data_IF_560620427805
#
_entry.id   IF_560620427805
#
_cell.length_a   1.000
_cell.length_b   1.000
_cell.length_c   1.000
_cell.angle_alpha   90.00
_cell.angle_beta   90.00
_cell.angle_gamma   90.00
#
_symmetry.space_group_name_H-M   'P 1'
#
loop_
_entity.id
_entity.type
_entity.pdbx_description
1 polymer ?
#
# COMPACT_ATOMS: atom_id res chain seq x y z
N UNK A 1 -6.41 -26.58 -13.58
CA UNK A 1 -5.89 -26.87 -12.21
C UNK A 1 -5.75 -25.66 -11.38
N UNK A 2 -6.58 -25.50 -10.55
CA UNK A 2 -6.43 -24.39 -10.23
C UNK A 2 -5.01 -24.11 -9.17
N UNK A 3 -4.64 -23.28 -9.49
CA UNK A 3 -2.82 -22.92 -7.98
C UNK A 3 -3.56 -22.46 -7.28
N UNK A 4 -4.04 -22.96 -5.89
CA UNK A 4 -3.79 -22.66 -4.97
C UNK A 4 -2.50 -22.46 -4.49
N UNK A 5 -2.55 -21.88 -3.82
CA UNK A 5 -0.85 -21.81 -3.42
C UNK A 5 -1.02 -22.64 -1.74
N UNK A 6 -0.07 -23.38 -1.64
CA UNK A 6 0.14 -24.49 -0.34
C UNK A 6 0.84 -23.52 -0.09
N UNK A 7 1.67 -22.70 0.43
CA UNK A 7 2.44 -21.86 1.17
C UNK A 7 1.53 -20.18 2.18
N UNK A 8 1.94 -20.38 3.47
CA UNK A 8 1.52 -18.81 3.85
C UNK A 8 1.53 -17.76 2.45
N UNK A 9 0.64 -16.82 2.42
CA UNK A 9 0.79 -15.67 1.77
C UNK A 9 1.18 -14.63 2.40
N UNK A 10 2.37 -14.37 2.61
CA UNK A 10 2.67 -12.78 3.23
C UNK A 10 1.88 -11.55 2.12
N UNK A 11 1.71 -12.07 0.39
CA UNK A 11 0.76 -11.40 0.22
C UNK A 11 -1.11 -11.36 -0.35
N UNK A 12 -1.48 -11.86 1.54
CA UNK A 12 -2.36 -12.79 1.56
C UNK A 12 -3.65 -11.45 0.88
N UNK A 13 -4.84 -11.67 0.65
CA UNK A 13 -5.83 -11.08 0.05
C UNK A 13 -6.94 -11.56 0.55
N UNK A 14 -8.15 -10.96 1.25
CA UNK A 14 -9.42 -11.61 1.35
C UNK A 14 -10.37 -10.94 0.38
N UNK A 15 -11.03 -12.26 0.07
CA UNK A 15 -11.78 -12.00 -1.17
C UNK A 15 -13.46 -12.18 -0.57
N UNK A 16 -14.65 -11.58 -1.01
CA UNK A 16 -15.77 -11.72 -1.16
C UNK A 16 -16.37 -12.54 -0.10
N UNK A 17 -16.34 -14.16 -0.67
CA UNK A 17 -16.18 -15.14 -0.30
C UNK A 17 -15.83 -15.06 1.53
N UNK A 18 -15.28 -13.89 1.93
CA UNK A 18 -14.22 -14.48 3.45
C UNK A 18 -13.02 -15.07 3.32
N UNK A 19 -12.83 -15.67 2.51
CA UNK A 19 -11.52 -16.34 2.23
C UNK A 19 -10.43 -15.69 1.44
N UNK A 20 -9.01 -16.08 2.63
CA UNK A 20 -7.77 -15.64 2.28
C UNK A 20 -7.24 -16.37 0.92
N UNK A 21 -6.78 -15.42 0.20
CA UNK A 21 -5.76 -16.58 -0.71
C UNK A 21 -4.60 -15.57 -1.19
N UNK A 22 -3.60 -16.27 -1.75
CA UNK A 22 -2.27 -15.43 -2.31
C UNK A 22 -2.82 -14.72 -3.21
N UNK A 23 -2.20 -12.98 -3.58
CA UNK A 23 -2.56 -12.25 -4.18
C UNK A 23 -2.35 -12.58 -5.58
N UNK A 24 -1.30 -13.81 -5.82
CA UNK A 24 -0.77 -13.91 -7.89
C UNK A 24 -1.56 -15.06 -7.73
N UNK A 25 -2.17 -16.14 -7.12
CA UNK A 25 -2.58 -17.04 -7.24
C UNK A 25 -4.26 -16.77 -7.82
N UNK A 26 -4.95 -16.00 -6.59
CA UNK A 26 -6.62 -15.32 -6.89
C UNK A 26 -6.46 -14.31 -7.89
N UNK A 27 -5.44 -13.55 -8.35
CA UNK A 27 -5.61 -12.84 -9.53
C UNK A 27 -5.78 -13.05 -10.69
N UNK A 28 -4.46 -14.30 -10.88
CA UNK A 28 -4.30 -15.29 -11.93
C UNK A 28 -5.94 -16.22 -12.38
N UNK A 29 -7.01 -16.38 -11.26
CA UNK A 29 -7.30 -16.96 -11.41
C UNK A 29 -9.07 -16.21 -11.68
N UNK A 30 -8.72 -14.91 -11.34
CA UNK A 30 -10.15 -13.98 -11.54
C UNK A 30 -10.01 -13.15 -13.06
N UNK A 31 -8.33 -13.93 -13.95
CA UNK A 31 -8.21 -13.33 -15.72
C UNK A 31 -8.81 -13.80 -16.28
N UNK A 32 -8.99 -15.32 -15.85
CA UNK A 32 -9.90 -16.39 -16.80
C UNK A 32 -11.52 -15.89 -16.88
N UNK A 33 -11.80 -15.31 -15.63
CA UNK A 33 -13.52 -15.44 -15.56
C UNK A 33 -14.01 -14.03 -16.43
N UNK A 34 -14.99 -14.27 -16.85
CA UNK A 34 -15.65 -13.07 -17.55
C UNK A 34 -16.44 -12.33 -16.38
N UNK A 35 -16.23 -11.03 -16.42
CA UNK A 35 -16.23 -9.38 -15.43
C UNK A 35 -18.27 -9.99 -14.47
N UNK A 36 -17.92 -10.17 -13.23
CA UNK A 36 -19.49 -10.80 -12.51
C UNK A 36 -19.67 -12.02 -12.65
N UNK A 37 -18.60 -13.13 -13.06
CA UNK A 37 -18.84 -14.32 -13.01
C UNK A 37 -17.57 -15.10 -12.46
N UNK A 38 -16.97 -14.47 -11.54
CA UNK A 38 -15.50 -15.34 -10.80
C UNK A 38 -16.52 -15.54 -9.84
N UNK A 39 -15.90 -17.08 -9.53
CA UNK A 39 -16.08 -17.97 -8.90
C UNK A 39 -15.21 -18.49 -7.78
N UNK A 40 -15.49 -18.25 -6.49
CA UNK A 40 -14.21 -19.19 -5.27
C UNK A 40 -13.78 -19.94 -5.72
N UNK A 41 -12.55 -19.90 -5.53
CA UNK A 41 -11.63 -21.78 -5.64
C UNK A 41 -12.26 -22.35 -5.04
N UNK A 42 -12.92 -22.33 -3.65
CA UNK A 42 -12.97 -22.99 -2.35
C UNK A 42 -13.97 -23.42 -2.25
N UNK A 43 -15.08 -22.17 -2.49
CA UNK A 43 -16.30 -22.81 -2.48
C UNK A 43 -17.07 -22.88 -3.12
N UNK A 44 -16.79 -22.49 -4.20
CA UNK A 44 -18.00 -22.91 -5.91
C UNK A 44 -18.54 -21.69 -6.44
N UNK A 45 -19.01 -20.54 -5.06
CA UNK A 45 -19.99 -19.99 -4.90
C UNK A 45 -19.17 -18.94 -6.01
N UNK A 46 -20.50 -18.01 -6.59
CA UNK A 46 -20.39 -16.60 -7.82
C UNK A 46 -19.24 -15.85 -6.34
N UNK A 47 -18.70 -14.91 -6.88
CA UNK A 47 -18.16 -13.65 -6.15
C UNK A 47 -17.51 -12.81 -7.28
N UNK A 48 -17.51 -11.32 -6.82
CA UNK A 48 -16.75 -10.38 -7.33
C UNK A 48 -15.61 -10.30 -7.45
N UNK A 49 -14.54 -9.75 -8.09
CA UNK A 49 -13.33 -9.65 -8.19
C UNK A 49 -12.53 -8.79 -7.12
N UNK A 50 -13.62 -8.24 -6.20
CA UNK A 50 -12.92 -6.96 -5.37
C UNK A 50 -12.55 -8.28 -4.27
N UNK A 51 -10.82 -7.48 -4.06
CA UNK A 51 -9.49 -8.26 -3.24
C UNK A 51 -9.17 -7.37 -2.08
N UNK A 52 -9.74 -7.13 -0.67
CA UNK A 52 -9.64 -6.70 0.23
C UNK A 52 -7.87 -6.89 0.69
N UNK A 53 -7.19 -6.36 1.54
CA UNK A 53 -6.01 -6.50 2.03
C UNK A 53 -6.10 -6.66 3.39
N UNK A 54 -5.82 -8.11 4.26
CA UNK A 54 -6.30 -8.08 5.32
C UNK A 54 -4.96 -7.69 6.47
N UNK A 55 -4.60 -6.22 6.55
CA UNK A 55 -3.52 -6.13 7.20
C UNK A 55 -2.80 -6.74 8.34
N UNK A 56 -3.90 -6.98 9.35
CA UNK A 56 -3.49 -7.47 10.67
C UNK A 56 -2.93 -9.35 10.53
N UNK A 57 -3.74 -9.87 9.46
CA UNK A 57 -4.15 -11.35 9.31
C UNK A 57 -1.68 -11.52 8.30
N UNK A 58 -1.85 -10.17 7.55
CA UNK A 58 -0.39 -10.18 6.57
C UNK A 58 0.39 -10.02 7.75
N UNK A 59 0.74 -8.89 8.87
CA UNK A 59 1.36 -8.68 9.75
C UNK A 59 1.71 -10.00 10.66
N UNK A 60 0.61 -10.93 11.18
CA UNK A 60 0.55 -12.12 11.96
C UNK A 60 1.12 -13.24 11.07
N UNK A 61 1.27 -13.01 9.22
CA UNK A 61 1.74 -14.21 8.62
C UNK A 61 3.27 -14.02 8.70
N UNK A 62 3.60 -12.78 8.82
CA UNK A 62 4.96 -12.24 8.46
C UNK A 62 6.02 -12.26 9.85
N UNK A 63 5.11 -12.39 10.65
CA UNK A 63 5.44 -12.51 12.39
C UNK A 63 6.01 -14.44 12.46
N UNK A 64 4.82 -14.66 11.97
CA UNK A 64 5.16 -16.28 12.19
C UNK A 64 5.94 -16.88 11.02
N UNK A 65 6.16 -16.19 9.90
CA UNK A 65 7.32 -16.38 9.11
C UNK A 65 8.72 -15.89 9.91
N UNK A 66 8.70 -14.73 10.27
CA UNK A 66 10.27 -14.44 11.14
C UNK A 66 10.08 -15.33 11.79
N UNK A 67 9.74 -15.56 12.65
CA UNK A 67 9.81 -16.56 14.03
C UNK A 67 10.31 -17.97 13.49
N UNK A 68 9.68 -18.45 12.90
CA UNK A 68 9.77 -19.90 11.99
C UNK A 68 10.88 -20.21 10.99
N UNK A 69 11.94 -18.97 10.50
CA UNK A 69 12.23 -19.06 9.72
C UNK A 69 13.04 -20.37 9.33
N UNK A 70 13.62 -20.93 10.58
CA UNK A 70 14.82 -22.13 10.07
C UNK A 70 13.49 -23.40 9.97
N UNK A 71 12.58 -23.73 10.29
CA UNK A 71 11.30 -24.54 9.79
C UNK A 71 10.92 -23.80 8.33
N UNK A 72 11.31 -23.21 7.99
CA UNK A 72 10.85 -22.80 6.50
C UNK A 72 11.65 -23.31 5.52
N UNK A 73 11.48 -23.48 3.89
CA UNK A 73 12.09 -23.77 3.28
C UNK A 73 13.01 -23.01 2.47
N UNK A 74 14.38 -22.37 2.62
CA UNK A 74 15.36 -21.14 2.77
C UNK A 74 14.99 -20.51 1.23
N UNK A 75 14.55 -20.99 0.48
CA UNK A 75 14.56 -20.40 -0.86
C UNK A 75 12.61 -19.93 -0.92
N UNK A 76 11.63 -20.70 -0.21
CA UNK A 76 10.45 -20.04 0.37
C UNK A 76 11.02 -18.43 1.03
N UNK A 77 11.71 -18.67 2.47
CA UNK A 77 12.16 -17.85 3.67
C UNK A 77 12.50 -16.75 2.59
N UNK A 78 13.66 -17.06 1.87
CA UNK A 78 14.36 -15.98 0.84
C UNK A 78 13.28 -15.12 -0.20
N UNK A 79 12.55 -15.39 -0.54
CA UNK A 79 11.28 -15.13 -1.24
C UNK A 79 9.83 -14.44 -0.26
N UNK A 80 9.85 -14.76 0.59
CA UNK A 80 8.97 -14.01 2.20
C UNK A 80 9.13 -13.03 2.71
N UNK A 81 10.49 -13.11 2.80
CA UNK A 81 11.34 -12.69 4.01
C UNK A 81 10.36 -11.22 4.23
N UNK A 82 9.69 -10.67 5.28
CA UNK A 82 9.73 -9.32 5.15
C UNK A 82 10.79 -8.78 4.83
N UNK A 83 10.68 -6.99 4.40
CA UNK A 83 11.79 -6.37 4.30
C UNK A 83 12.13 -6.10 6.09
N UNK A 84 13.33 -6.00 6.96
CA UNK A 84 13.74 -5.47 8.01
C UNK A 84 13.56 -4.14 7.83
N UNK A 85 13.66 -3.48 8.91
CA UNK A 85 13.42 -2.29 9.27
C UNK A 85 14.42 -1.47 8.53
N UNK A 86 15.67 -1.83 8.51
CA UNK A 86 16.78 -0.99 7.76
C UNK A 86 16.59 -1.21 6.42
N UNK A 87 15.70 -1.83 5.68
CA UNK A 87 15.19 -2.57 4.25
C UNK A 87 13.89 -2.02 4.21
N UNK A 88 13.38 -1.12 4.71
CA UNK A 88 12.25 -0.28 4.99
C UNK A 88 12.50 0.86 4.39
N UNK A 89 13.43 1.59 5.44
CA UNK A 89 13.95 2.99 5.56
C UNK A 89 15.08 2.81 4.18
N UNK A 90 15.52 1.66 3.47
CA UNK A 90 15.59 1.96 2.15
C UNK A 90 14.85 1.97 1.00
N UNK A 91 14.11 1.21 1.29
CA UNK A 91 13.07 1.29 0.13
C UNK A 91 12.47 2.72 0.43
N UNK A 92 11.78 3.19 1.02
CA UNK A 92 11.65 4.38 1.31
C UNK A 92 12.17 5.59 0.52
N UNK A 93 13.45 5.51 0.78
CA UNK A 93 14.28 6.08 0.35
C UNK A 93 14.35 6.35 -1.00
N UNK A 94 14.75 5.02 -1.54
CA UNK A 94 14.81 4.22 -3.26
C UNK A 94 13.22 4.81 -3.87
N UNK A 95 12.14 4.73 -3.03
CA UNK A 95 10.45 5.42 -3.95
C UNK A 95 10.79 6.50 -3.87
N UNK A 96 10.73 7.12 -2.73
CA UNK A 96 11.01 8.70 -2.98
C UNK A 96 12.18 9.12 -3.88
N UNK A 97 12.94 8.70 -4.14
CA UNK A 97 14.20 9.07 -5.25
C UNK A 97 13.94 9.13 -5.95
N UNK A 98 12.84 7.60 -6.70
CA UNK A 98 12.17 7.57 -8.06
C UNK A 98 11.08 8.56 -8.24
N UNK A 99 10.18 8.62 -7.05
CA UNK A 99 9.23 10.02 -7.32
C UNK A 99 9.61 11.24 -7.63
N UNK A 100 10.96 11.52 -7.24
CA UNK A 100 11.61 13.46 -7.15
C UNK A 100 12.75 13.20 -8.22
N UNK A 101 12.93 12.30 -8.99
CA UNK A 101 14.24 12.18 -9.16
C UNK A 101 15.46 12.53 -8.39
N UNK A 102 15.33 12.00 -7.32
CA UNK A 102 16.84 12.64 -6.26
C UNK A 102 17.41 11.51 -6.91
N UNK A 103 19.25 11.82 -6.14
CA UNK A 103 20.30 10.63 -6.15
C UNK A 103 20.74 10.44 -7.44
N UNK A 104 20.41 11.35 -8.56
CA UNK A 104 20.22 11.35 -10.38
C UNK A 104 20.20 10.08 -10.32
N UNK A 105 18.72 10.05 -10.05
CA UNK A 105 17.53 9.13 -10.93
C UNK A 105 16.33 9.79 -11.81
N UNK A 106 15.46 9.48 -12.92
CA UNK A 106 15.11 9.93 -13.38
C UNK A 106 13.87 9.68 -12.72
N UNK A 107 12.61 10.49 -12.98
CA UNK A 107 11.13 10.21 -12.67
C UNK A 107 11.05 9.19 -12.88
N UNK A 108 10.70 8.43 -12.08
CA UNK A 108 9.72 6.81 -12.79
C UNK A 108 8.69 6.30 -11.72
N UNK A 109 7.48 7.06 -11.80
CA UNK A 109 6.40 6.30 -10.67
C UNK A 109 6.31 4.91 -10.96
N UNK A 110 6.63 4.39 -12.02
CA UNK A 110 6.27 2.83 -11.58
C UNK A 110 7.16 1.75 -10.95
N UNK A 111 8.50 2.46 -11.02
CA UNK A 111 9.29 1.72 -9.96
C UNK A 111 9.41 2.53 -8.51
N UNK A 112 8.80 4.09 -8.46
CA UNK A 112 8.70 4.32 -7.23
C UNK A 112 7.23 3.15 -6.24
N UNK A 113 5.97 2.77 -7.35
CA UNK A 113 5.04 2.01 -6.70
C UNK A 113 5.79 1.09 -5.83
N UNK A 114 6.71 -0.01 -7.33
CA UNK A 114 7.02 -1.26 -6.98
C UNK A 114 7.73 -1.10 -5.28
N UNK A 115 8.45 -0.13 -5.17
CA UNK A 115 9.37 0.30 -3.71
C UNK A 115 8.69 0.54 -2.31
N UNK A 116 7.62 1.56 -3.03
CA UNK A 116 5.94 1.92 -1.64
C UNK A 116 5.83 0.59 -1.66
N UNK A 117 5.28 -0.40 -2.54
CA UNK A 117 4.38 -1.28 -2.29
C UNK A 117 5.15 -2.39 -1.56
N UNK A 118 6.67 -2.59 -1.75
CA UNK A 118 7.45 -3.51 -0.97
C UNK A 118 7.29 -3.34 0.53
N UNK A 119 8.06 -1.56 0.56
CA UNK A 119 7.88 -1.08 2.03
C UNK A 119 5.95 -1.21 2.71
N UNK A 120 5.07 -0.85 1.82
CA UNK A 120 3.75 -0.91 2.27
C UNK A 120 3.78 -2.49 3.08
N UNK A 121 4.14 -3.17 2.57
CA UNK A 121 4.16 -4.88 2.47
C UNK A 121 4.42 -5.24 4.11
N UNK A 122 5.14 -4.79 4.65
CA UNK A 122 6.15 -4.70 5.42
C UNK A 122 5.60 -3.87 6.52
N UNK A 123 4.24 -3.45 6.61
CA UNK A 123 3.69 -2.75 7.46
C UNK A 123 4.54 -1.16 7.44
N UNK A 124 5.00 -0.69 6.73
CA UNK A 124 5.36 1.01 6.34
C UNK A 124 3.77 1.68 6.29
N UNK A 125 4.18 2.59 6.98
CA UNK A 125 2.85 3.65 6.69
C UNK A 125 2.98 4.97 5.82
N UNK A 126 4.82 4.84 5.83
CA UNK A 126 5.30 5.95 4.73
C UNK A 126 5.39 5.44 3.44
N UNK A 127 5.53 4.20 3.45
CA UNK A 127 5.33 2.48 2.27
C UNK A 127 3.85 3.46 1.84
N UNK A 128 3.16 3.27 2.23
CA UNK A 128 1.51 3.43 2.08
C UNK A 128 1.51 4.45 1.08
N UNK A 129 1.82 5.25 2.18
CA UNK A 129 1.41 6.76 1.62
C UNK A 129 1.84 6.99 0.27
N UNK A 130 3.35 6.65 -0.05
CA UNK A 130 4.11 6.71 -1.29
C UNK A 130 3.56 5.79 -2.38
N UNK A 131 3.06 4.72 -2.34
CA UNK A 131 2.15 3.76 -2.80
C UNK A 131 0.99 4.65 -3.14
N UNK A 132 0.13 5.11 -2.46
CA UNK A 132 -1.15 6.19 -2.66
C UNK A 132 -0.85 7.44 -3.40
N UNK A 133 0.34 7.88 -3.65
CA UNK A 133 0.88 8.88 -4.21
C UNK A 133 0.82 8.48 -5.62
N UNK A 134 1.35 7.16 -6.17
CA UNK A 134 2.17 6.85 -7.17
C UNK A 134 0.58 6.10 -7.98
N UNK A 135 0.32 5.59 -7.17
CA UNK A 135 -1.67 5.34 -7.82
C UNK A 135 -2.43 6.47 -7.65
N UNK A 136 -2.54 7.46 -7.59
CA UNK A 136 -2.93 8.97 -8.04
C UNK A 136 -2.70 9.47 -8.83
N UNK A 137 -0.70 9.61 -8.94
CA UNK A 137 -0.46 10.39 -10.57
C UNK A 137 -0.33 9.42 -11.59
N UNK A 138 -0.07 8.20 -11.26
CA UNK A 138 0.47 7.30 -12.63
C UNK A 138 -0.58 5.82 -12.65
N UNK A 139 -0.43 5.38 -13.99
CA UNK A 139 -1.16 4.45 -14.27
C UNK A 139 -0.55 3.09 -14.39
N UNK A 140 -0.24 2.70 -12.89
CA UNK A 140 0.88 1.64 -12.53
C UNK A 140 0.21 0.19 -12.97
N UNK A 141 -0.90 0.22 -13.18
CA UNK A 141 -1.61 -0.77 -13.50
C UNK A 141 -2.12 -1.27 -14.68
N UNK A 142 -1.87 -0.37 -15.71
CA UNK A 142 -2.40 -0.24 -16.95
C UNK A 142 -3.55 -0.22 -16.81
N UNK A 143 -4.41 0.23 -16.15
CA UNK A 143 -6.17 1.03 -16.19
C UNK A 143 -6.06 2.66 -16.04
N UNK A 144 -5.14 3.50 -15.86
CA UNK A 144 -5.26 4.64 -15.76
C UNK A 144 -5.18 5.12 -14.49
N UNK A 145 -4.96 6.06 -14.17
CA UNK A 145 -4.68 6.65 -12.93
C UNK A 145 -6.00 6.20 -11.80
N UNK A 146 -6.12 5.51 -10.71
CA UNK A 146 -6.62 4.81 -9.47
C UNK A 146 -6.88 5.44 -8.61
N UNK A 147 -7.90 6.87 -8.95
CA UNK A 147 -7.69 7.69 -7.86
C UNK A 147 -8.92 7.81 -6.25
N UNK A 148 -9.50 6.57 -6.28
CA UNK A 148 -10.32 5.96 -5.55
C UNK A 148 -9.11 5.38 -4.15
N UNK A 149 -8.01 4.17 -5.36
CA UNK A 149 -7.92 4.13 -4.57
C UNK A 149 -6.39 4.03 -3.59
N UNK A 150 -5.95 5.23 -4.62
CA UNK A 150 -4.41 6.56 -3.63
C UNK A 150 -5.24 6.98 -2.53
N UNK A 151 -6.81 7.88 -3.22
CA UNK A 151 -7.08 8.46 -1.56
C UNK A 151 -7.56 7.91 -0.78
N UNK A 152 -7.82 5.96 -0.44
CA UNK A 152 -8.02 5.54 0.63
C UNK A 152 -6.80 5.16 1.37
N UNK A 153 -5.89 4.72 0.37
CA UNK A 153 -4.17 4.74 0.69
C UNK A 153 -3.88 5.92 1.78
N UNK A 154 -3.66 6.82 1.01
CA UNK A 154 -3.57 8.44 1.89
C UNK A 154 -4.46 8.91 2.74
N UNK A 155 -5.44 8.40 2.56
CA UNK A 155 -6.24 9.00 4.09
C UNK A 155 -5.72 8.34 5.21
N UNK A 156 -5.64 6.85 4.86
CA UNK A 156 -4.93 5.74 6.13
C UNK A 156 -4.03 6.22 6.70
N UNK A 157 -2.94 6.54 5.76
CA UNK A 157 -1.55 6.55 6.00
C UNK A 157 -2.03 7.83 6.61
N UNK A 158 -2.76 9.36 6.65
CA UNK A 158 -2.59 10.60 7.21
C UNK A 158 -3.35 10.52 9.12
N UNK A 159 -4.21 9.49 8.92
CA UNK A 159 -5.08 9.42 9.81
C UNK A 159 -4.53 8.25 11.18
N UNK A 160 -4.10 7.22 10.57
CA UNK A 160 -3.64 6.01 11.60
C UNK A 160 -2.26 5.60 11.65
N UNK A 161 -1.34 6.69 10.78
CA UNK A 161 0.02 6.32 10.97
C UNK A 161 0.61 7.20 12.16
N UNK A 162 1.45 6.42 13.02
CA UNK A 162 2.06 7.07 14.05
C UNK A 162 3.19 7.79 13.22
N UNK A 163 4.08 7.36 12.07
CA UNK A 163 5.38 7.85 11.79
C UNK A 163 4.43 9.31 11.65
N UNK A 164 5.27 10.44 11.81
CA UNK A 164 5.23 11.66 11.35
C UNK A 164 4.85 11.99 9.88
N UNK A 165 6.32 11.80 9.29
CA UNK A 165 6.74 11.90 8.25
C UNK A 165 5.71 11.18 7.16
N UNK A 166 4.50 9.99 7.27
CA UNK A 166 3.90 9.37 6.74
C UNK A 166 2.56 9.89 6.77
N UNK A 167 2.47 11.04 7.71
CA UNK A 167 1.38 11.83 7.89
C UNK A 167 1.51 12.84 7.24
N UNK A 168 2.44 13.73 7.57
CA UNK A 168 2.85 15.01 6.75
C UNK A 168 2.95 14.48 5.53
N UNK A 169 3.45 13.66 4.59
CA UNK A 169 3.41 13.38 3.52
C UNK A 169 2.27 12.77 2.60
N UNK A 170 1.04 12.31 3.79
CA UNK A 170 -0.25 11.83 3.10
C UNK A 170 -1.18 13.27 2.79
N UNK A 171 -1.02 13.79 3.99
CA UNK A 171 -1.84 14.76 4.14
C UNK A 171 -1.77 16.19 3.21
N UNK A 172 -0.49 16.14 2.66
CA UNK A 172 0.15 17.45 2.20
C UNK A 172 -0.64 16.74 0.75
N UNK A 173 0.16 15.49 0.59
CA UNK A 173 -0.52 15.01 -1.24
C UNK A 173 -2.00 15.14 -1.32
N UNK A 174 -3.12 14.53 -0.45
CA UNK A 174 -4.42 15.44 -0.11
C UNK A 174 -4.57 16.62 -0.55
N UNK A 175 -3.87 17.68 0.43
CA UNK A 175 -4.08 19.10 0.11
C UNK A 175 -3.68 19.46 -0.99
N UNK A 176 -2.89 18.92 -1.51
CA UNK A 176 -2.46 19.16 -3.04
C UNK A 176 -3.59 18.87 -3.99
N UNK A 177 -3.66 17.57 -4.00
CA UNK A 177 -5.25 17.50 -4.90
C UNK A 177 -6.43 18.37 -4.73
N UNK A 178 -7.14 18.21 -3.42
CA UNK A 178 -7.91 19.13 -3.70
C UNK A 178 -7.40 20.40 -3.83
N UNK A 179 -6.37 21.04 -3.57
CA UNK A 179 -6.11 23.15 -4.25
C UNK A 179 -6.12 23.33 -5.86
N UNK A 180 -5.76 22.06 -6.19
CA UNK A 180 -5.33 21.81 -7.73
C UNK A 180 -6.32 21.15 -8.38
N UNK A 181 -8.20 20.84 -7.87
CA UNK A 181 -8.57 20.06 -8.37
C UNK A 181 -7.93 18.79 -9.52
N UNK A 182 -7.24 18.09 -9.51
CA UNK A 182 -6.24 17.07 -10.08
C UNK A 182 -6.84 15.78 -9.56
N UNK A 183 -6.21 14.55 -10.26
CA UNK A 183 -6.58 13.39 -9.96
C UNK A 183 -8.00 12.73 -10.06
N UNK A 184 -8.74 13.45 -10.16
CA UNK A 184 -10.42 13.06 -10.00
C UNK A 184 -10.69 13.82 -8.69
N UNK A 185 -10.31 14.61 -8.05
CA UNK A 185 -10.23 15.68 -7.20
C UNK A 185 -11.01 16.93 -7.80
N UNK A 186 -12.21 17.51 -6.81
CA UNK A 186 -12.53 18.59 -7.33
C UNK A 186 -11.88 19.38 -6.79
N UNK A 187 -11.61 20.76 -7.21
CA UNK A 187 -10.88 22.07 -6.42
C UNK A 187 -11.85 22.65 -5.33
N UNK A 188 -11.07 22.56 -4.28
CA UNK A 188 -11.38 22.88 -2.77
C UNK A 188 -10.52 23.11 -2.14
N UNK A 189 -10.38 24.73 -1.41
CA UNK A 189 -9.30 24.81 -1.02
C UNK A 189 -9.64 24.74 0.68
N UNK A 190 -10.94 24.86 0.99
CA UNK A 190 -11.15 24.75 2.77
C UNK A 190 -11.21 23.10 2.90
N UNK A 191 -11.14 22.22 2.07
CA UNK A 191 -10.80 20.58 2.46
C UNK A 191 -9.13 20.78 2.50
N UNK A 192 -8.68 20.98 1.62
CA UNK A 192 -6.92 21.42 1.31
C UNK A 192 -6.23 21.87 2.72
N UNK A 193 -7.19 23.23 2.95
CA UNK A 193 -6.78 23.16 4.32
C UNK A 193 -6.90 22.34 5.62
N UNK A 194 -7.81 21.68 5.84
CA UNK A 194 -8.31 20.95 6.64
C UNK A 194 -7.58 20.26 6.30
N UNK A 195 -6.75 19.28 5.29
CA UNK A 195 -5.61 18.13 5.39
C UNK A 195 -4.36 18.78 6.11
N UNK A 196 -3.73 20.06 5.52
CA UNK A 196 -2.27 20.97 5.78
C UNK A 196 -2.88 21.15 7.38
N UNK A 197 -3.94 21.46 7.96
CA UNK A 197 -4.42 21.37 9.27
C UNK A 197 -4.01 20.29 10.53
N UNK A 198 -4.28 19.23 9.90
CA UNK A 198 -3.96 17.79 10.67
C UNK A 198 -2.81 17.59 10.96
N UNK A 199 -1.96 18.00 10.22
CA UNK A 199 -0.26 17.97 10.68
C UNK A 199 0.02 18.73 11.56
N UNK A 200 -0.29 20.18 11.45
CA UNK A 200 0.41 21.32 12.21
C UNK A 200 0.42 21.22 14.25
N UNK A 201 -1.26 20.06 14.32
CA UNK A 201 -1.80 19.96 15.58
C UNK A 201 -0.46 19.30 16.34
N UNK A 202 0.21 18.27 16.03
CA UNK A 202 1.25 17.66 16.38
C UNK A 202 2.55 18.47 17.11
N UNK A 203 2.81 19.91 16.64
CA UNK A 203 3.76 21.38 17.10
C UNK A 203 3.78 21.42 18.54
N UNK A 204 2.31 21.36 19.12
CA UNK A 204 1.72 22.24 20.30
C UNK A 204 1.55 21.12 21.15
N UNK A 205 1.97 19.95 21.17
CA UNK A 205 2.30 19.25 22.40
C UNK A 205 3.67 18.53 22.51
N UNK A 206 4.44 19.46 22.30
CA UNK A 206 5.90 19.01 22.92
C UNK A 206 6.13 19.86 24.03
N UNK A 207 6.17 18.75 25.37
CA UNK A 207 6.45 19.82 26.70
C UNK A 207 7.27 20.61 26.80
N UNK A 208 8.59 20.70 25.80
CA UNK A 208 9.70 21.49 26.01
C UNK A 208 9.56 22.34 24.83
N UNK A 209 8.62 23.65 25.26
CA UNK A 209 8.81 24.83 24.47
C UNK A 209 10.11 25.40 24.63
N UNK A 210 11.39 26.02 24.04
CA UNK A 210 12.36 26.81 23.58
C UNK A 210 11.74 27.45 22.59
N UNK A 211 11.59 28.94 22.98
CA UNK A 211 11.65 30.23 22.83
C UNK A 211 12.88 30.49 22.38
#
# INVERSE_FOLDING_TARGET
MIAICRLLPTDARLAEDGIIYCCACIEEHFKVAAPGKAQSPLKGLTIGTTLLRPIAVINTINELVRDHKDDLDPIYYEKQKPASSKNVDELNGQALAFMFGLDGKQIDLGEAYKKSEQSANCGSMLGKAYQGYCTLHDTVSGGGPDWETGFLLLTEAAKQSVDCRAREFAADALAHCYQNGAHGFKKNDRKAQRWRSMVQSDYHESPFGLS
#
